data_IF_089310793261
#
_entry.id   IF_089310793261
#
_cell.length_a   1.000
_cell.length_b   1.000
_cell.length_c   1.000
_cell.angle_alpha   90.00
_cell.angle_beta   90.00
_cell.angle_gamma   90.00
#
_symmetry.space_group_name_H-M   'P 1'
#
loop_
_entity.id
_entity.type
_entity.pdbx_description
1 polymer ?
#
# COMPACT_ATOMS: atom_id res chain seq x y z
N UNK A 1 11.48 -7.62 -12.39
CA UNK A 1 10.81 -8.74 -11.65
C UNK A 1 10.33 -9.56 -13.02
N UNK A 2 10.46 -10.88 -13.45
CA UNK A 2 10.31 -11.71 -14.62
C UNK A 2 8.83 -12.21 -14.29
N UNK A 3 7.88 -11.92 -14.04
CA UNK A 3 6.18 -13.05 -13.66
C UNK A 3 6.75 -14.39 -14.21
N UNK A 4 7.32 -14.44 -15.97
CA UNK A 4 7.03 -15.12 -16.69
C UNK A 4 7.82 -16.35 -16.30
N UNK A 5 9.36 -15.73 -16.12
CA UNK A 5 10.09 -17.04 -15.49
C UNK A 5 10.03 -17.78 -14.35
N UNK A 6 9.07 -17.35 -13.58
CA UNK A 6 8.32 -18.24 -12.68
C UNK A 6 7.35 -18.90 -12.59
N UNK A 7 6.17 -18.74 -14.30
CA UNK A 7 5.28 -19.26 -14.24
C UNK A 7 4.15 -18.98 -13.44
N UNK A 8 4.07 -17.00 -13.28
CA UNK A 8 3.04 -16.57 -12.09
C UNK A 8 1.87 -15.87 -13.16
N UNK A 9 2.77 -15.98 -14.08
CA UNK A 9 1.24 -15.01 -14.74
C UNK A 9 -0.01 -15.16 -14.33
N UNK A 10 -0.86 -16.89 -14.07
CA UNK A 10 -2.02 -16.63 -14.00
C UNK A 10 -2.68 -16.44 -12.69
N UNK A 11 -1.58 -16.01 -11.92
CA UNK A 11 -2.10 -15.26 -10.83
C UNK A 11 -1.49 -14.15 -10.29
N UNK A 12 -0.53 -13.65 -10.77
CA UNK A 12 -0.04 -12.22 -10.57
C UNK A 12 -0.23 -11.36 -12.30
N UNK A 13 -0.77 -10.69 -11.93
CA UNK A 13 -0.93 -9.42 -12.69
C UNK A 13 0.07 -8.13 -12.41
N UNK A 14 1.07 -8.03 -13.58
CA UNK A 14 2.06 -6.98 -13.46
C UNK A 14 1.62 -5.67 -14.20
N UNK A 15 1.03 -4.62 -13.15
CA UNK A 15 0.98 -3.38 -13.59
C UNK A 15 2.34 -2.85 -14.29
N UNK A 16 2.64 -2.08 -15.29
CA UNK A 16 3.86 -1.37 -15.24
C UNK A 16 3.23 0.31 -15.32
N UNK A 17 3.69 0.88 -13.93
CA UNK A 17 3.65 1.94 -13.75
C UNK A 17 4.76 2.93 -13.40
N UNK A 18 5.15 4.12 -14.36
CA UNK A 18 6.61 4.34 -14.00
C UNK A 18 6.06 5.53 -12.91
N UNK A 19 7.00 6.50 -12.42
CA UNK A 19 7.18 7.28 -11.64
C UNK A 19 6.79 8.83 -12.09
N UNK A 20 5.65 9.61 -11.91
CA UNK A 20 4.92 10.96 -12.90
C UNK A 20 4.75 11.32 -11.30
N UNK A 21 4.67 12.98 -11.99
CA UNK A 21 3.85 13.87 -10.57
C UNK A 21 2.75 13.76 -9.88
N UNK A 22 2.57 13.63 -9.15
CA UNK A 22 1.59 12.96 -8.24
C UNK A 22 -0.23 13.96 -8.63
N UNK A 23 -1.30 13.48 -8.85
CA UNK A 23 -2.46 14.36 -8.41
C UNK A 23 -2.76 14.88 -7.25
N UNK A 24 -2.69 16.02 -7.30
CA UNK A 24 -3.03 16.69 -6.24
C UNK A 24 -4.33 16.54 -4.71
N UNK A 25 -5.42 15.69 -5.65
CA UNK A 25 -6.05 15.00 -4.43
C UNK A 25 -5.19 13.55 -4.04
N UNK A 26 -4.15 12.82 -4.86
CA UNK A 26 -3.77 11.89 -4.29
C UNK A 26 -2.43 12.37 -3.12
N UNK A 27 -1.90 13.87 -2.99
CA UNK A 27 -0.95 14.08 -3.04
C UNK A 27 -0.79 14.78 -1.34
N UNK A 28 0.51 14.43 -0.49
CA UNK A 28 0.44 15.32 0.83
C UNK A 28 1.49 16.26 0.65
N UNK A 29 1.54 17.05 1.39
CA UNK A 29 2.78 18.39 1.75
C UNK A 29 3.67 18.52 0.50
N UNK A 30 4.62 18.19 0.32
CA UNK A 30 5.35 18.67 -0.43
C UNK A 30 6.07 17.06 -1.62
N UNK A 31 5.35 15.99 -1.60
CA UNK A 31 5.28 14.99 -2.38
C UNK A 31 5.42 15.32 -3.80
N UNK A 32 6.28 14.63 -4.45
CA UNK A 32 6.24 15.24 -6.03
C UNK A 32 6.30 14.55 -7.12
N UNK A 33 6.28 13.60 -6.64
CA UNK A 33 6.51 11.80 -7.41
C UNK A 33 5.85 10.70 -6.57
N UNK A 34 4.79 10.04 -7.67
CA UNK A 34 4.52 8.51 -7.56
C UNK A 34 3.91 7.81 -8.46
N UNK A 35 3.58 6.55 -8.82
CA UNK A 35 3.39 5.94 -9.87
C UNK A 35 2.27 6.39 -10.59
N UNK A 36 2.00 6.80 -11.69
CA UNK A 36 1.24 6.82 -12.52
C UNK A 36 -0.05 6.02 -12.65
N UNK A 37 -1.14 6.73 -11.44
CA UNK A 37 -1.89 6.21 -11.06
C UNK A 37 -3.44 6.25 -12.26
N UNK A 38 -3.25 7.05 -13.49
CA UNK A 38 -4.03 6.64 -14.22
C UNK A 38 -3.19 5.66 -14.89
N UNK A 39 -2.47 5.31 -15.09
CA UNK A 39 -2.52 3.65 -15.76
C UNK A 39 -2.64 2.70 -15.02
N UNK A 40 -2.55 2.59 -13.54
CA UNK A 40 -2.77 1.90 -12.66
C UNK A 40 -4.27 1.52 -12.54
N UNK A 41 -5.14 2.88 -12.66
CA UNK A 41 -5.97 2.73 -12.69
C UNK A 41 -7.09 2.30 -14.21
N UNK A 42 -6.30 2.29 -15.53
CA UNK A 42 -6.90 1.71 -16.34
C UNK A 42 -6.67 0.05 -16.59
N UNK A 43 -5.26 -0.21 -15.88
CA UNK A 43 -5.40 -1.58 -15.37
C UNK A 43 -6.09 -2.59 -14.55
N UNK A 44 -6.99 -1.55 -13.81
CA UNK A 44 -7.81 -2.31 -12.85
C UNK A 44 -9.42 -2.14 -13.30
N UNK A 45 -9.76 -3.62 -13.15
CA UNK A 45 -11.55 -3.15 -13.12
C UNK A 45 -12.34 -2.34 -12.30
N UNK A 46 -13.34 -1.63 -12.97
CA UNK A 46 -13.79 -0.86 -12.12
C UNK A 46 -14.62 -1.04 -10.89
N UNK A 47 -14.84 -2.69 -10.58
CA UNK A 47 -15.61 -3.33 -9.61
C UNK A 47 -14.36 -4.04 -8.80
N UNK A 48 -13.32 -3.73 -9.51
CA UNK A 48 -11.97 -4.54 -8.83
C UNK A 48 -11.97 -3.96 -7.16
N UNK A 49 -12.27 -4.98 -6.37
CA UNK A 49 -11.90 -4.40 -4.48
C UNK A 49 -10.93 -5.55 -4.11
N UNK A 50 -9.97 -4.94 -3.24
CA UNK A 50 -8.88 -5.60 -2.83
C UNK A 50 -8.92 -5.63 -1.24
N UNK A 51 -8.50 -6.79 -0.65
CA UNK A 51 -8.67 -7.22 1.09
C UNK A 51 -7.37 -7.11 1.52
N UNK A 52 -6.55 -7.26 0.46
CA UNK A 52 -4.75 -7.38 1.21
C UNK A 52 -4.45 -6.19 0.25
N UNK A 53 -3.65 -5.09 1.07
CA UNK A 53 -2.73 -3.99 0.58
C UNK A 53 -1.18 -4.25 0.92
N UNK A 54 -0.26 -4.23 0.57
CA UNK A 54 1.21 -4.22 0.71
C UNK A 54 1.80 -2.54 0.19
N UNK A 55 2.13 -2.04 0.82
CA UNK A 55 3.49 -0.61 0.26
C UNK A 55 4.50 -1.34 0.46
N UNK A 56 5.53 -1.11 0.06
CA UNK A 56 6.84 -1.34 0.30
C UNK A 56 7.50 -0.05 -0.57
N UNK A 57 7.18 0.51 -1.65
CA UNK A 57 7.53 1.47 -2.61
C UNK A 57 6.68 2.87 -2.85
N UNK A 58 6.95 3.31 -3.63
CA UNK A 58 8.61 3.75 -4.31
C UNK A 58 9.64 3.99 -3.39
N UNK A 59 10.69 4.03 -3.58
CA UNK A 59 12.26 4.03 -2.92
C UNK A 59 11.88 5.75 -2.38
N UNK A 60 11.92 5.47 -0.52
CA UNK A 60 11.90 6.68 0.29
C UNK A 60 12.41 8.28 -0.05
N UNK A 61 13.61 7.50 -1.06
CA UNK A 61 14.83 9.30 -1.26
C UNK A 61 14.38 9.44 -2.35
N UNK A 62 13.48 9.32 -3.03
CA UNK A 62 12.88 9.53 -4.27
C UNK A 62 11.92 11.23 -4.69
N UNK A 63 11.20 10.95 -3.04
CA UNK A 63 10.71 12.11 -2.71
C UNK A 63 10.28 12.03 -1.12
N UNK A 64 9.77 13.57 -0.40
CA UNK A 64 9.13 13.21 0.55
C UNK A 64 7.74 12.33 0.53
N UNK A 65 7.33 11.46 1.55
CA UNK A 65 5.94 10.97 1.73
C UNK A 65 5.90 9.85 0.64
N UNK A 66 6.67 9.52 0.46
CA UNK A 66 7.04 8.59 -1.18
C UNK A 66 5.94 7.67 -1.67
N UNK A 67 5.44 6.91 -0.17
CA UNK A 67 4.30 5.58 -0.18
C UNK A 67 2.91 6.43 -0.21
N UNK A 68 3.01 7.60 0.64
CA UNK A 68 1.48 7.65 0.64
C UNK A 68 0.36 7.54 0.25
N UNK A 69 0.53 8.22 -1.09
CA UNK A 69 -0.56 8.11 -2.04
C UNK A 69 -1.30 6.87 -2.50
N UNK A 70 -1.03 5.66 -2.18
CA UNK A 70 -1.16 4.37 -2.36
C UNK A 70 -2.41 4.22 -1.65
N UNK A 71 -3.30 4.90 -0.63
CA UNK A 71 -4.32 4.60 0.24
C UNK A 71 -5.16 5.66 -0.30
N UNK A 72 -5.19 6.68 -0.39
CA UNK A 72 -6.33 7.74 -1.32
C UNK A 72 -6.47 7.26 -2.53
N UNK A 73 -5.96 6.57 -3.12
CA UNK A 73 -5.82 5.75 -4.40
C UNK A 73 -6.78 4.50 -4.42
N UNK A 74 -6.43 3.80 -2.94
CA UNK A 74 -7.29 2.70 -3.43
C UNK A 74 -8.42 2.28 -2.39
N UNK A 75 -8.97 3.75 -1.73
CA UNK A 75 -9.64 3.77 -0.23
C UNK A 75 -11.23 3.08 -0.74
N UNK A 76 -11.26 4.00 -2.19
CA UNK A 76 -13.23 3.75 -2.85
C UNK A 76 -12.59 1.93 -3.82
N UNK A 77 -11.80 1.31 -3.47
CA UNK A 77 -11.42 0.13 -3.85
C UNK A 77 -10.99 -0.83 -3.10
N UNK A 78 -11.17 -0.49 -1.36
CA UNK A 78 -11.24 -1.76 -0.74
C UNK A 78 -12.50 -2.81 -0.31
N UNK A 79 -12.52 -3.46 -0.39
CA UNK A 79 -13.10 -4.75 0.50
C UNK A 79 -13.99 -4.28 1.85
N UNK A 80 -14.90 -4.96 2.21
CA UNK A 80 -15.30 -4.77 3.50
C UNK A 80 -14.24 -5.24 4.54
N UNK A 81 -13.84 -6.28 4.36
CA UNK A 81 -12.38 -7.11 5.18
C UNK A 81 -11.40 -6.94 4.74
N UNK A 82 -10.78 -6.25 4.96
CA UNK A 82 -9.21 -5.52 4.38
C UNK A 82 -7.73 -5.37 5.29
N UNK A 83 -7.08 -6.10 5.00
CA UNK A 83 -5.52 -5.61 5.28
C UNK A 83 -4.27 -4.66 4.71
N UNK A 84 -4.23 -3.48 4.94
CA UNK A 84 -3.23 -3.00 4.74
C UNK A 84 -2.09 -2.76 5.88
N UNK A 85 -0.60 -2.77 4.84
CA UNK A 85 0.55 -2.72 5.61
C UNK A 85 1.70 -1.72 4.67
N UNK A 86 2.40 -1.07 5.30
CA UNK A 86 3.31 0.13 4.86
C UNK A 86 5.08 -0.49 5.26
N UNK A 87 5.43 -0.69 4.37
CA UNK A 87 7.19 -0.86 5.12
C UNK A 87 7.41 0.13 5.50
N UNK A 88 9.06 0.13 5.91
CA UNK A 88 10.09 1.08 6.41
C UNK A 88 9.29 2.02 7.73
N UNK A 89 8.09 1.49 8.51
CA UNK A 89 7.85 2.11 9.55
C UNK A 89 8.50 2.64 10.40
N UNK A 90 9.74 2.69 10.66
CA UNK A 90 10.60 3.25 11.95
C UNK A 90 11.16 4.81 10.97
N UNK A 91 10.88 5.08 9.58
CA UNK A 91 11.30 6.52 9.08
C UNK A 91 10.53 7.13 9.39
N UNK A 92 10.36 8.71 9.84
CA UNK A 92 9.56 9.57 10.17
C UNK A 92 8.24 10.22 9.11
N UNK A 93 9.06 10.20 7.80
CA UNK A 93 7.81 9.74 6.96
C UNK A 93 6.28 8.88 6.32
N UNK A 94 7.07 7.76 6.97
CA UNK A 94 6.17 6.75 7.41
C UNK A 94 5.52 6.65 8.81
N UNK A 95 5.83 7.48 9.42
CA UNK A 95 5.33 7.44 10.65
C UNK A 95 4.26 8.04 10.39
N UNK A 96 4.55 9.81 9.72
CA UNK A 96 3.33 10.41 9.54
C UNK A 96 2.04 9.98 8.44
N UNK A 97 2.90 9.07 7.33
CA UNK A 97 1.57 8.21 6.69
C UNK A 97 0.79 7.75 7.12
N UNK A 98 1.32 6.93 8.15
CA UNK A 98 0.45 6.08 9.07
C UNK A 98 -1.02 6.73 10.05
N UNK A 99 -0.30 8.13 10.45
CA UNK A 99 -1.51 8.62 11.20
C UNK A 99 -2.35 9.35 10.10
N UNK A 100 -1.86 9.50 9.02
CA UNK A 100 -3.09 10.08 7.82
C UNK A 100 -3.94 8.78 6.99
N UNK A 101 -2.85 8.01 6.69
CA UNK A 101 -3.72 6.35 6.44
C UNK A 101 -4.86 5.89 7.88
N UNK A 102 -4.55 6.39 9.14
CA UNK A 102 -5.79 5.82 10.08
C UNK A 102 -6.80 6.97 9.83
N UNK A 103 -6.82 8.35 9.33
CA UNK A 103 -7.87 9.20 9.11
C UNK A 103 -8.95 8.65 8.24
N UNK A 104 -8.16 8.45 7.25
CA UNK A 104 -8.98 8.21 5.75
C UNK A 104 -9.34 6.73 6.73
N UNK A 105 -8.75 5.66 6.60
CA UNK A 105 -9.23 3.77 6.79
C UNK A 105 -9.66 4.08 7.88
N UNK A 106 -9.83 5.42 8.74
CA UNK A 106 -11.21 5.03 10.15
C UNK A 106 -10.43 4.26 11.10
N UNK A 107 -8.96 3.60 10.83
CA UNK A 107 -8.57 2.67 12.02
C UNK A 107 -7.36 3.09 12.39
N UNK A 108 -7.27 2.53 13.19
CA UNK A 108 -5.96 2.89 14.44
C UNK A 108 -4.92 2.41 13.88
N UNK A 109 -3.57 3.02 13.69
CA UNK A 109 -2.59 2.07 13.05
C UNK A 109 -1.37 1.12 13.78
N UNK A 110 -1.23 0.20 13.94
CA UNK A 110 -0.48 -1.14 14.47
C UNK A 110 0.62 -1.04 14.06
N UNK A 111 1.95 -1.10 14.90
CA UNK A 111 3.19 -1.07 14.76
C UNK A 111 4.24 -2.42 14.85
N UNK A 112 4.55 -2.36 14.04
CA UNK A 112 5.80 -3.72 14.51
C UNK A 112 7.11 -2.83 13.73
N UNK A 113 8.27 -3.60 14.10
CA UNK A 113 9.54 -3.23 14.21
C UNK A 113 9.56 -2.96 12.80
N UNK A 114 9.09 -3.62 11.57
CA UNK A 114 9.84 -2.98 9.96
C UNK A 114 8.40 -2.44 9.48
N UNK A 115 7.22 -2.54 10.25
CA UNK A 115 6.00 -2.36 9.19
C UNK A 115 4.70 -1.63 9.94
N UNK A 116 3.91 -1.18 9.45
CA UNK A 116 2.60 -0.38 10.30
C UNK A 116 1.72 -1.29 9.52
N UNK A 117 0.51 -1.49 9.92
CA UNK A 117 -0.34 -2.26 9.39
C UNK A 117 -2.06 -1.39 9.93
N UNK A 118 -2.81 -1.79 9.28
CA UNK A 118 -4.06 -1.11 9.50
C UNK A 118 -5.67 -2.67 9.43
N UNK A 119 -6.12 -2.60 9.86
CA UNK A 119 -6.97 -4.27 9.56
C UNK A 119 -8.55 -4.13 10.09
N UNK A 120 -9.32 -3.82 8.78
CA UNK A 120 -10.83 -3.41 9.12
C UNK A 120 -11.77 -4.47 10.04
N UNK A 121 -11.26 -5.91 10.11
CA UNK A 121 -11.69 -7.01 10.98
C UNK A 121 -10.54 -7.90 11.90
N UNK A 122 -10.98 -8.09 13.12
CA UNK A 122 -9.88 -9.07 13.81
C UNK A 122 -10.11 -10.39 12.81
N UNK A 123 -10.55 -10.82 12.61
CA UNK A 123 -10.44 -12.11 11.84
C UNK A 123 -8.91 -12.09 10.59
N UNK A 124 -8.62 -11.32 10.35
CA UNK A 124 -7.49 -10.90 9.93
C UNK A 124 -6.39 -11.18 10.94
N UNK A 125 -5.52 -12.41 10.70
CA UNK A 125 -4.41 -12.47 11.09
C UNK A 125 -3.36 -11.82 10.65
N UNK A 126 -2.96 -10.71 11.21
CA UNK A 126 -1.93 -9.87 10.65
C UNK A 126 -0.58 -10.12 11.64
N UNK A 127 -0.19 -10.71 12.52
CA UNK A 127 0.90 -11.62 12.90
C UNK A 127 1.39 -12.64 12.06
N UNK A 128 3.12 -12.49 12.45
CA UNK A 128 3.54 -13.64 12.03
C UNK A 128 3.06 -14.84 12.13
N UNK A 129 2.71 -15.73 11.69
CA UNK A 129 2.21 -17.10 12.00
C UNK A 129 3.36 -17.83 12.94
N UNK A 130 3.89 -17.79 13.93
CA UNK A 130 4.37 -18.49 14.84
C UNK A 130 4.43 -19.97 15.19
N UNK A 131 5.24 -20.36 14.45
CA UNK A 131 5.84 -21.78 14.61
C UNK A 131 6.36 -22.17 15.56
N UNK A 132 5.54 -22.49 16.74
CA UNK A 132 6.26 -22.93 18.00
C UNK A 132 6.60 -24.27 17.37
N UNK A 133 8.26 -24.15 17.68
CA UNK A 133 9.51 -25.03 17.29
C UNK A 133 9.05 -26.73 17.65
N UNK A 134 9.33 -27.19 16.84
CA UNK A 134 9.09 -28.75 16.61
C UNK A 134 10.50 -29.12 17.54
#
# INVERSE_FOLDING_TARGET
>A
MDVSRHGLEDIVTFIHAPMTAVPNDLKILNQELWYDSAKIATALQDEQKFDLIIVDGPFGGSTPFARYSAIPFLENRLSNTYGVFLDDAQREDELQISERWAQILKIKPQFMERYTYFRSNKSFDTLPFMISNF
#
